data_IF_744509192189
#
_entry.id   IF_744509192189
#
_cell.length_a   1.000
_cell.length_b   1.000
_cell.length_c   1.000
_cell.angle_alpha   90.00
_cell.angle_beta   90.00
_cell.angle_gamma   90.00
#
_symmetry.space_group_name_H-M   'P 1'
#
loop_
_entity.id
_entity.type
_entity.pdbx_description
1 polymer ?
#
# COMPACT_ATOMS: atom_id res chain seq x y z
N UNK A 1 13.00 -17.61 -10.85
CA UNK A 1 12.61 -17.93 -9.86
C UNK A 1 11.53 -18.14 -9.05
N UNK A 2 11.04 -19.31 -8.10
CA UNK A 2 10.00 -19.55 -7.89
C UNK A 2 9.30 -19.19 -6.37
N UNK A 3 8.41 -18.78 -6.24
CA UNK A 3 8.25 -17.76 -5.49
C UNK A 3 7.21 -18.76 -4.59
N UNK A 4 7.04 -19.58 -3.41
CA UNK A 4 6.10 -20.48 -2.46
C UNK A 4 5.56 -19.81 -1.53
N UNK A 5 4.39 -19.54 -1.38
CA UNK A 5 3.74 -19.19 -0.47
C UNK A 5 3.87 -19.87 0.75
N UNK A 6 4.09 -19.11 1.67
CA UNK A 6 4.16 -19.74 3.35
C UNK A 6 2.82 -19.14 4.39
N UNK A 7 2.42 -20.59 5.15
CA UNK A 7 1.42 -20.64 5.75
C UNK A 7 1.64 -20.66 7.20
N UNK A 8 3.38 -20.86 7.83
CA UNK A 8 3.57 -20.80 8.45
C UNK A 8 4.56 -19.72 9.20
N UNK A 9 4.24 -18.43 8.43
CA UNK A 9 4.83 -17.22 9.09
C UNK A 9 4.79 -17.24 10.47
N UNK A 10 5.84 -16.39 11.01
CA UNK A 10 5.98 -15.57 12.56
C UNK A 10 5.16 -15.13 13.40
N UNK A 11 4.10 -15.29 14.30
CA UNK A 11 3.01 -14.51 14.53
C UNK A 11 3.56 -13.35 15.24
N UNK A 12 5.06 -12.85 15.66
CA UNK A 12 5.44 -11.89 15.83
C UNK A 12 5.51 -11.01 15.14
N UNK A 13 4.86 -9.63 14.72
CA UNK A 13 4.75 -8.86 13.99
C UNK A 13 5.86 -8.26 13.62
N UNK A 14 6.85 -7.77 14.31
CA UNK A 14 7.96 -7.39 13.75
C UNK A 14 8.65 -8.65 13.34
N UNK A 15 9.20 -9.60 13.37
CA UNK A 15 9.48 -10.82 12.90
C UNK A 15 9.02 -10.88 11.73
N UNK A 16 7.79 -11.31 11.52
CA UNK A 16 6.72 -11.19 10.29
C UNK A 16 7.23 -10.13 9.61
N UNK A 17 7.76 -8.79 9.63
CA UNK A 17 7.55 -7.79 8.40
C UNK A 17 8.72 -7.50 8.41
N UNK A 18 10.09 -8.12 9.24
CA UNK A 18 11.42 -8.46 8.68
C UNK A 18 11.82 -9.63 7.58
N UNK A 19 10.84 -10.87 8.03
CA UNK A 19 10.81 -12.00 6.98
C UNK A 19 10.12 -11.72 5.71
N UNK A 20 8.67 -10.63 5.68
CA UNK A 20 8.26 -10.49 4.47
C UNK A 20 9.01 -9.42 3.29
N UNK A 21 9.60 -8.62 4.16
CA UNK A 21 10.69 -7.84 3.54
C UNK A 21 12.24 -8.59 2.94
N UNK A 22 12.49 -9.31 3.73
CA UNK A 22 13.41 -10.10 2.86
C UNK A 22 13.56 -10.84 1.47
N UNK A 23 12.13 -11.38 1.72
CA UNK A 23 11.47 -12.21 0.43
C UNK A 23 11.05 -11.44 -0.73
N UNK A 24 10.64 -10.25 0.00
CA UNK A 24 10.13 -9.37 -1.44
C UNK A 24 11.19 -8.68 -2.21
N UNK A 25 12.80 -8.54 -1.27
CA UNK A 25 13.62 -7.75 -1.92
C UNK A 25 14.78 -8.73 -2.73
N UNK A 26 14.18 -10.18 -2.04
CA UNK A 26 15.07 -11.14 -2.65
C UNK A 26 13.80 -11.50 -4.60
N UNK A 27 12.97 -11.31 -4.26
CA UNK A 27 11.59 -11.73 -5.73
C UNK A 27 12.36 -10.50 -6.62
N UNK A 28 12.51 -9.19 -6.03
CA UNK A 28 12.69 -7.91 -6.72
C UNK A 28 14.06 -8.04 -7.88
N UNK A 29 14.85 -8.56 -6.17
CA UNK A 29 16.70 -8.42 -7.23
C UNK A 29 16.36 -8.71 -8.78
N UNK A 30 17.02 -7.29 -9.49
CA UNK A 30 17.66 -7.45 -11.28
C UNK A 30 16.38 -7.19 -11.55
N UNK A 31 15.24 -6.54 -11.19
CA UNK A 31 13.60 -6.30 -11.70
C UNK A 31 13.77 -4.64 -11.60
N UNK A 32 14.00 -4.14 -13.31
CA UNK A 32 13.98 -2.26 -13.46
C UNK A 32 12.54 -1.88 -13.42
N UNK A 33 11.69 -2.72 -13.68
CA UNK A 33 10.30 -2.24 -14.09
C UNK A 33 9.57 -1.82 -13.08
N UNK A 34 9.40 -0.41 -13.08
CA UNK A 34 8.39 -0.10 -11.82
C UNK A 34 6.82 -0.84 -11.33
N UNK A 35 6.18 -0.86 -12.75
CA UNK A 35 5.09 -1.17 -12.33
C UNK A 35 5.07 -2.53 -11.88
N UNK A 36 5.71 -3.39 -12.47
CA UNK A 36 6.03 -4.67 -12.03
C UNK A 36 6.80 -5.08 -10.91
N UNK A 37 7.75 -4.36 -10.28
CA UNK A 37 7.77 -3.91 -8.85
C UNK A 37 6.87 -3.58 -7.88
N UNK A 38 6.03 -2.47 -8.44
CA UNK A 38 5.13 -1.97 -7.43
C UNK A 38 3.74 -2.94 -6.98
N UNK A 39 3.55 -4.03 -8.77
CA UNK A 39 2.70 -4.97 -8.10
C UNK A 39 3.13 -6.68 -7.76
N UNK A 40 4.38 -6.50 -7.80
CA UNK A 40 4.87 -7.68 -6.95
C UNK A 40 4.73 -7.11 -5.70
N UNK A 41 5.25 -6.10 -4.79
CA UNK A 41 5.18 -5.47 -3.83
C UNK A 41 3.69 -5.98 -3.23
N UNK A 42 2.32 -5.60 -3.91
CA UNK A 42 1.31 -5.34 -3.26
C UNK A 42 0.74 -6.42 -3.37
N UNK A 43 1.03 -7.66 -4.20
CA UNK A 43 0.75 -8.73 -3.89
C UNK A 43 1.40 -10.03 -2.95
N UNK A 44 2.78 -9.80 -2.54
CA UNK A 44 3.21 -10.19 -1.76
C UNK A 44 2.79 -9.89 -0.43
N UNK A 45 2.72 -8.77 0.08
CA UNK A 45 2.28 -8.23 1.01
C UNK A 45 0.40 -8.77 1.52
N UNK A 46 -0.39 -8.29 0.58
CA UNK A 46 -1.51 -9.08 0.48
C UNK A 46 -1.45 -10.25 0.79
N UNK A 47 -0.69 -11.73 0.48
CA UNK A 47 -0.98 -12.41 0.73
C UNK A 47 0.14 -12.81 2.02
N UNK A 48 0.97 -11.99 2.48
CA UNK A 48 1.97 -12.22 3.46
C UNK A 48 1.00 -11.81 4.95
N UNK A 49 -0.30 -10.80 4.98
CA UNK A 49 -0.70 -9.99 5.88
C UNK A 49 -2.49 -9.76 5.83
N UNK A 50 -3.28 -10.87 5.49
CA UNK A 50 -4.50 -11.36 5.41
C UNK A 50 -5.29 -9.85 5.89
N UNK A 51 -4.70 -9.32 7.18
CA UNK A 51 -5.08 -8.49 7.96
C UNK A 51 -5.66 -7.28 6.98
N UNK A 52 -4.82 -6.67 6.01
CA UNK A 52 -4.53 -5.57 5.30
C UNK A 52 -5.34 -5.84 4.36
N UNK A 53 -6.63 -5.03 4.65
CA UNK A 53 -8.19 -4.61 3.73
C UNK A 53 -7.53 -4.28 2.24
N UNK A 54 -6.77 -3.64 1.79
CA UNK A 54 -6.31 -3.23 1.02
C UNK A 54 -4.61 -2.73 0.86
N UNK A 55 -4.12 -2.88 0.17
CA UNK A 55 -2.42 -2.60 -0.11
C UNK A 55 -2.31 -2.24 -1.08
N UNK A 56 -1.19 -1.39 -1.54
CA UNK A 56 -0.96 -0.67 -3.11
C UNK A 56 0.08 0.34 -2.92
N UNK A 57 -0.59 1.11 -4.22
CA UNK A 57 -0.03 2.62 -4.59
C UNK A 57 -0.12 3.06 -4.85
N UNK A 58 -0.66 4.68 -4.69
CA UNK A 58 -0.54 5.75 -5.32
C UNK A 58 0.28 6.57 -5.75
N UNK A 59 0.06 7.26 -7.16
CA UNK A 59 1.31 8.12 -7.71
C UNK A 59 0.93 8.99 -7.80
N UNK A 60 1.88 9.87 -7.93
CA UNK A 60 1.66 11.81 -7.82
C UNK A 60 1.32 11.41 -9.75
N UNK A 61 0.06 12.04 -10.60
CA UNK A 61 0.11 12.30 -11.72
C UNK A 61 1.03 13.56 -12.32
N UNK A 62 1.89 12.93 -13.21
CA UNK A 62 3.07 14.00 -13.71
C UNK A 62 2.36 14.70 -14.59
N UNK A 63 1.03 14.76 -15.35
CA UNK A 63 1.22 15.49 -15.92
C UNK A 63 0.13 17.18 -14.85
N UNK A 64 -0.36 16.61 -13.86
CA UNK A 64 -1.15 17.33 -12.73
C UNK A 64 -0.09 18.06 -11.55
N UNK A 65 0.49 17.46 -11.44
CA UNK A 65 1.50 17.59 -10.10
C UNK A 65 1.29 17.55 -9.08
N UNK A 66 -0.25 18.00 -8.87
CA UNK A 66 -0.89 17.88 -7.11
C UNK A 66 -1.62 16.95 -7.11
N UNK A 67 -2.13 15.56 -7.97
CA UNK A 67 -3.14 14.73 -8.14
C UNK A 67 -2.19 13.70 -7.74
N UNK A 68 -2.77 12.45 -6.87
CA UNK A 68 -2.29 11.50 -7.16
C UNK A 68 -3.57 10.14 -7.75
N UNK A 69 -3.46 9.55 -8.59
CA UNK A 69 -3.59 8.40 -9.29
C UNK A 69 -3.47 6.75 -9.20
N UNK A 70 -3.96 6.44 -8.51
CA UNK A 70 -3.80 4.78 -8.41
C UNK A 70 -3.04 3.75 -8.73
N UNK A 71 -2.41 3.42 -8.46
CA UNK A 71 -1.23 2.51 -9.14
C UNK A 71 -1.81 1.04 -8.63
N UNK A 72 -1.00 0.19 -9.08
CA UNK A 72 -0.85 -1.56 -8.45
C UNK A 72 -1.54 -1.49 -7.05
N UNK A 73 -2.40 -2.21 -6.57
CA UNK A 73 -2.86 -2.72 -5.74
C UNK A 73 -3.66 -3.83 -5.57
N UNK A 74 -3.80 -4.32 -4.10
CA UNK A 74 -4.97 -5.47 -3.96
C UNK A 74 -5.51 -5.24 -2.54
N UNK A 75 -7.08 -5.81 -3.06
CA UNK A 75 -7.91 -5.17 -2.15
C UNK A 75 -9.12 -5.13 -3.36
N UNK A 76 -10.26 -3.87 -2.45
CA UNK A 76 -11.73 -4.18 -2.67
C UNK A 76 -11.07 -2.09 -3.33
N UNK A 77 -12.20 -2.08 -4.23
CA UNK A 77 -11.92 -0.97 -5.40
C UNK A 77 -11.72 0.40 -4.74
N UNK A 78 -9.98 0.59 -5.10
CA UNK A 78 -9.70 1.94 -4.78
C UNK A 78 -10.19 3.19 -5.39
N UNK A 79 -10.10 4.26 -4.95
CA UNK A 79 -10.70 5.37 -5.93
C UNK A 79 -9.72 6.04 -7.00
N UNK A 80 -10.00 6.08 -8.10
CA UNK A 80 -8.73 6.01 -8.75
C UNK A 80 -8.27 7.29 -8.74
N UNK A 81 -8.79 8.50 -8.37
CA UNK A 81 -7.71 10.08 -8.39
C UNK A 81 -7.64 10.31 -6.82
N UNK A 82 -6.88 11.10 -6.27
CA UNK A 82 -6.85 11.39 -4.84
C UNK A 82 -5.98 13.40 -5.13
N UNK A 83 -7.16 14.40 -5.10
CA UNK A 83 -6.16 15.18 -4.87
C UNK A 83 -5.47 15.51 -3.49
N UNK A 84 -4.14 16.30 -3.19
CA UNK A 84 -3.07 16.41 -2.66
C UNK A 84 -4.22 17.33 -1.57
N UNK A 85 -3.97 16.78 -0.14
CA UNK A 85 -4.47 17.23 1.00
C UNK A 85 -5.35 16.95 1.55
N UNK A 86 -6.00 15.79 0.47
CA UNK A 86 -7.36 15.08 0.64
C UNK A 86 -7.51 13.90 1.45
N UNK A 87 -7.92 13.56 2.30
CA UNK A 87 -7.82 12.27 2.85
C UNK A 87 -6.20 11.89 3.37
N UNK A 88 -5.57 10.24 3.89
CA UNK A 88 -5.00 10.41 4.22
C UNK A 88 -3.81 9.70 3.39
N UNK A 89 -4.09 9.78 2.16
CA UNK A 89 -3.40 9.75 1.10
C UNK A 89 -2.91 10.49 0.41
N UNK A 90 -3.98 11.88 0.36
CA UNK A 90 -3.49 13.07 -0.15
C UNK A 90 -2.56 14.54 1.20
N UNK A 91 -2.77 13.69 2.23
CA UNK A 91 -1.99 14.33 3.43
C UNK A 91 -0.72 13.89 3.20
N UNK A 92 -0.35 12.34 3.14
CA UNK A 92 0.86 11.99 2.95
C UNK A 92 1.95 12.86 1.85
N UNK A 93 1.28 12.59 0.53
CA UNK A 93 1.27 13.63 -0.80
C UNK A 93 1.91 14.86 -0.34
N UNK A 94 1.10 15.41 0.18
CA UNK A 94 1.39 17.14 1.02
C UNK A 94 2.53 17.34 1.57
N UNK A 95 2.72 16.48 2.62
CA UNK A 95 3.14 16.59 3.37
C UNK A 95 4.75 15.87 3.33
N UNK A 96 4.95 14.96 2.44
CA UNK A 96 6.10 13.95 2.03
C UNK A 96 6.27 13.26 3.20
N UNK A 97 5.22 12.99 4.36
CA UNK A 97 5.61 12.21 5.62
C UNK A 97 4.53 11.58 5.50
N UNK A 98 5.16 9.96 6.02
CA UNK A 98 4.40 8.71 6.48
C UNK A 98 3.23 9.31 7.43
N UNK A 99 2.17 8.73 7.11
CA UNK A 99 1.07 9.35 7.85
C UNK A 99 0.67 7.71 8.71
N UNK A 100 0.53 7.93 9.89
CA UNK A 100 -0.41 6.05 10.70
C UNK A 100 -1.62 6.73 11.40
N UNK A 101 -2.74 5.95 10.72
CA UNK A 101 -4.23 6.73 11.50
C UNK A 101 -4.50 5.34 11.86
N UNK A 102 -4.92 5.52 13.66
CA UNK A 102 -5.55 4.18 13.76
C UNK A 102 -6.89 4.23 13.19
N UNK A 103 -7.85 5.05 13.37
CA UNK A 103 -9.03 4.93 13.01
C UNK A 103 -9.61 6.42 12.13
N UNK A 104 -9.66 5.97 10.98
CA UNK A 104 -9.98 6.75 9.41
C UNK A 104 -10.96 7.72 10.12
N UNK A 105 -12.17 7.55 10.76
CA UNK A 105 -13.07 8.09 10.83
C UNK A 105 -13.15 9.65 11.63
N UNK A 106 -11.63 9.42 12.39
CA UNK A 106 -11.25 10.23 13.51
C UNK A 106 -10.63 11.43 12.68
N UNK A 107 -9.71 11.31 12.07
CA UNK A 107 -9.29 11.99 10.40
C UNK A 107 -10.21 12.48 9.68
N UNK A 108 -9.40 14.11 10.06
CA UNK A 108 -10.19 15.44 9.27
C UNK A 108 -10.04 15.04 7.76
N UNK A 109 -11.49 15.27 7.17
CA UNK A 109 -11.48 15.28 5.61
C UNK A 109 -10.88 13.57 4.83
N UNK A 110 -11.53 12.73 5.78
CA UNK A 110 -10.72 11.64 5.00
C UNK A 110 -12.09 10.62 3.72
N UNK A 111 -11.14 10.35 3.04
CA UNK A 111 -11.93 9.70 1.62
C UNK A 111 -11.92 8.36 1.81
N UNK A 112 -13.21 7.49 1.96
CA UNK A 112 -13.90 6.49 1.74
C UNK A 112 -14.01 5.67 0.29
N UNK A 113 -13.04 5.13 0.02
CA UNK A 113 -13.95 4.81 -1.22
C UNK A 113 -14.70 3.09 -0.97
N UNK A 114 -13.85 2.60 -0.19
CA UNK A 114 -14.73 1.65 0.83
C UNK A 114 -15.38 2.03 2.17
N UNK A 115 -16.41 1.79 2.84
CA UNK A 115 -16.86 2.41 4.02
C UNK A 115 -16.16 1.29 4.89
N UNK A 116 -15.63 -0.08 4.50
CA UNK A 116 -14.72 -1.02 5.26
C UNK A 116 -14.11 -0.65 5.67
N UNK A 117 -13.15 0.21 5.19
CA UNK A 117 -11.25 0.63 5.47
C UNK A 117 -11.98 1.15 7.57
N UNK A 118 -11.22 1.15 8.32
CA UNK A 118 -11.05 1.17 9.85
C UNK A 118 -9.82 2.14 10.01
N UNK A 119 -8.42 1.49 9.47
CA UNK A 119 -7.44 2.49 9.37
C UNK A 119 -6.63 2.36 8.73
N UNK A 120 -5.85 3.62 8.15
CA UNK A 120 -4.35 3.66 7.59
C UNK A 120 -3.41 3.99 7.88
#
# INVERSE_FOLDING_TARGET
MSYVARDDRPADKAERYAEVEAEILAVLDGEPNLTARMATVASMLADAFPVFFWTGFYVVDAAKGDELVVGPYQGTLGCLRIPFGRGVCGAAARTRETQVVEDVHAFPGHIACDSRSASE
#
